data_IF_303558208497
#
_entry.id   IF_303558208497
#
_cell.length_a   1.000
_cell.length_b   1.000
_cell.length_c   1.000
_cell.angle_alpha   90.00
_cell.angle_beta   90.00
_cell.angle_gamma   90.00
#
_symmetry.space_group_name_H-M   'P 1'
#
loop_
_entity.id
_entity.type
_entity.pdbx_description
1 polymer ?
#
# COMPACT_ATOMS: atom_id res chain seq x y z
N UNK A 1 0.93 26.40 -4.83
CA UNK A 1 -0.14 26.72 -3.63
C UNK A 1 -0.67 28.35 -4.18
N UNK A 2 -0.21 28.87 -5.13
CA UNK A 2 -1.04 29.95 -5.54
C UNK A 2 -1.96 30.33 -6.77
N UNK A 3 -2.17 29.07 -7.54
CA UNK A 3 -2.80 29.56 -8.50
C UNK A 3 -4.41 28.93 -8.14
N UNK A 4 -4.60 27.93 -6.47
CA UNK A 4 -6.03 27.72 -6.31
C UNK A 4 -6.20 29.11 -5.49
N UNK A 5 -5.67 29.81 -4.57
CA UNK A 5 -6.18 31.04 -3.71
C UNK A 5 -6.77 31.71 -5.01
N UNK A 6 -5.84 31.55 -6.11
CA UNK A 6 -6.16 33.20 -6.98
C UNK A 6 -7.27 32.47 -7.88
N UNK A 7 -7.85 31.54 -8.11
CA UNK A 7 -8.65 30.58 -8.39
C UNK A 7 -10.06 30.87 -7.52
N UNK A 8 -10.19 30.73 -6.44
CA UNK A 8 -10.88 31.37 -5.34
C UNK A 8 -11.11 32.76 -5.59
N UNK A 9 -10.39 33.09 -5.17
CA UNK A 9 -10.67 34.89 -5.37
C UNK A 9 -11.51 35.30 -6.43
N UNK A 10 -10.44 35.00 -7.36
CA UNK A 10 -11.28 35.22 -9.21
C UNK A 10 -12.88 34.91 -9.08
N UNK A 11 -13.47 34.30 -8.77
CA UNK A 11 -14.29 33.25 -8.86
C UNK A 11 -15.44 34.20 -8.04
N UNK A 12 -14.61 34.44 -6.96
CA UNK A 12 -16.23 35.40 -6.02
C UNK A 12 -16.01 36.66 -6.10
N UNK A 13 -15.16 37.41 -6.46
CA UNK A 13 -14.97 38.83 -6.97
C UNK A 13 -16.21 39.53 -7.43
N UNK A 14 -17.25 39.01 -7.84
CA UNK A 14 -18.27 39.53 -9.04
C UNK A 14 -19.66 38.92 -8.55
N UNK A 15 -19.75 39.05 -7.16
CA UNK A 15 -20.74 38.87 -6.45
C UNK A 15 -22.36 39.68 -6.61
N UNK A 16 -23.16 40.05 -7.66
CA UNK A 16 -23.77 41.21 -7.79
C UNK A 16 -25.05 40.76 -6.65
N UNK A 17 -25.35 42.04 -5.75
CA UNK A 17 -25.85 42.34 -4.61
C UNK A 17 -27.40 42.48 -4.66
N UNK A 18 -27.69 42.10 -6.30
CA UNK A 18 -28.78 42.38 -7.03
C UNK A 18 -29.37 41.55 -6.94
N UNK A 19 -29.07 39.83 -7.16
CA UNK A 19 -29.70 38.82 -7.87
C UNK A 19 -30.56 38.17 -6.11
N UNK A 20 -31.55 37.45 -6.22
CA UNK A 20 -32.55 36.50 -5.52
C UNK A 20 -31.42 35.51 -4.68
N UNK A 21 -31.58 35.20 -3.41
CA UNK A 21 -30.88 34.22 -2.53
C UNK A 21 -30.52 33.18 -3.14
N UNK A 22 -31.81 32.45 -3.79
CA UNK A 22 -31.38 31.25 -4.50
C UNK A 22 -30.71 31.00 -5.33
N UNK A 23 -30.41 32.57 -6.39
CA UNK A 23 -29.75 32.20 -7.63
C UNK A 23 -27.86 32.55 -6.99
N UNK A 24 -28.20 33.19 -5.47
CA UNK A 24 -26.63 33.44 -5.37
C UNK A 24 -26.40 32.26 -4.64
N UNK A 25 -26.86 31.34 -4.11
CA UNK A 25 -26.75 30.03 -3.03
C UNK A 25 -26.45 29.00 -4.53
N UNK A 26 -26.93 29.36 -5.72
CA UNK A 26 -26.30 27.89 -7.19
C UNK A 26 -25.29 28.33 -7.40
N UNK A 27 -24.42 30.01 -7.37
CA UNK A 27 -23.80 30.47 -7.95
C UNK A 27 -22.73 29.90 -7.27
N UNK A 28 -22.60 30.23 -5.69
CA UNK A 28 -21.67 30.06 -4.43
C UNK A 28 -21.54 28.35 -5.29
N UNK A 29 -22.66 27.13 -5.00
CA UNK A 29 -22.03 26.19 -5.49
C UNK A 29 -21.70 25.41 -6.85
N UNK A 30 -22.07 26.20 -7.72
CA UNK A 30 -21.42 25.95 -8.57
C UNK A 30 -19.86 26.63 -9.44
N UNK A 31 -19.64 27.36 -8.73
CA UNK A 31 -18.31 27.81 -8.21
C UNK A 31 -17.28 26.81 -7.72
N UNK A 32 -17.69 26.41 -6.39
CA UNK A 32 -16.98 25.29 -5.69
C UNK A 32 -17.25 24.61 -6.62
N UNK A 33 -17.87 23.54 -7.08
CA UNK A 33 -17.74 22.75 -8.24
C UNK A 33 -16.56 23.12 -8.90
N UNK A 34 -16.58 23.96 -9.93
CA UNK A 34 -15.88 23.88 -10.74
C UNK A 34 -14.40 24.56 -10.28
N UNK A 35 -13.88 24.85 -9.36
CA UNK A 35 -12.58 24.83 -8.09
C UNK A 35 -12.35 23.48 -7.92
N UNK A 36 -13.16 22.48 -7.59
CA UNK A 36 -12.82 21.44 -6.98
C UNK A 36 -12.77 20.27 -8.27
N UNK A 37 -13.18 20.66 -9.73
CA UNK A 37 -13.34 19.93 -10.60
C UNK A 37 -11.64 19.89 -11.36
N UNK A 38 -11.53 21.84 -11.45
CA UNK A 38 -10.10 21.95 -12.08
C UNK A 38 -9.45 22.44 -11.06
N UNK A 39 -9.16 21.44 -9.36
CA UNK A 39 -7.68 21.56 -9.01
C UNK A 39 -7.51 19.94 -8.42
N UNK A 40 -8.80 19.59 -8.03
CA UNK A 40 -8.65 17.98 -7.25
C UNK A 40 -9.88 17.17 -8.78
N UNK A 41 -9.29 17.01 -9.53
CA UNK A 41 -10.40 15.84 -10.30
C UNK A 41 -10.54 15.20 -9.71
N UNK A 42 -11.42 14.01 -9.66
CA UNK A 42 -11.71 12.65 -9.67
C UNK A 42 -11.10 11.89 -10.16
N UNK A 43 -10.24 11.12 -9.41
CA UNK A 43 -9.00 10.36 -10.38
C UNK A 43 -9.49 8.97 -10.29
N UNK A 44 -9.91 8.25 -11.23
CA UNK A 44 -9.96 6.29 -10.95
C UNK A 44 -8.45 6.02 -10.79
N UNK A 45 -8.00 5.29 -10.21
CA UNK A 45 -7.10 4.43 -9.75
C UNK A 45 -7.20 2.83 -9.90
N UNK A 46 -6.31 2.14 -10.43
CA UNK A 46 -6.61 0.91 -10.06
C UNK A 46 -5.31 0.46 -9.60
N UNK A 47 -6.05 -0.31 -8.49
CA UNK A 47 -5.20 -0.60 -7.71
C UNK A 47 -4.79 -2.47 -7.19
N UNK A 48 -4.46 -2.93 -7.95
CA UNK A 48 -3.73 -4.51 -7.96
C UNK A 48 -3.60 -4.84 -6.12
N UNK A 49 -5.16 -5.26 -6.01
CA UNK A 49 -5.02 -5.98 -5.25
C UNK A 49 -4.13 -7.53 -4.76
N UNK A 50 -3.11 -7.04 -3.91
CA UNK A 50 -2.08 -8.37 -3.72
C UNK A 50 -2.53 -9.07 -2.31
N UNK A 51 -2.85 -10.34 -2.32
CA UNK A 51 -3.43 -11.21 -1.51
C UNK A 51 -2.14 -11.16 -0.31
N UNK A 52 -2.79 -11.07 1.17
CA UNK A 52 -1.65 -11.16 1.57
C UNK A 52 -0.96 -13.12 2.02
N UNK A 53 0.58 -12.92 1.93
CA UNK A 53 1.01 -14.05 2.23
C UNK A 53 0.42 -14.56 3.20
N UNK A 54 0.19 -15.67 3.35
CA UNK A 54 -0.01 -16.72 4.74
C UNK A 54 0.40 -16.43 6.09
N UNK A 55 2.24 -16.48 5.33
CA UNK A 55 3.26 -16.10 6.70
C UNK A 55 3.14 -14.85 7.29
N UNK A 56 2.53 -14.11 6.77
CA UNK A 56 2.75 -12.12 6.83
C UNK A 56 1.59 -12.32 8.06
N UNK A 57 2.26 -12.47 9.29
CA UNK A 57 1.08 -11.77 10.29
C UNK A 57 1.49 -10.43 10.92
N UNK A 58 -0.21 -10.32 11.36
CA UNK A 58 0.38 -8.92 12.25
C UNK A 58 1.54 -8.33 13.33
N UNK A 59 2.01 -9.49 14.13
CA UNK A 59 2.84 -9.56 14.54
C UNK A 59 4.22 -8.94 13.79
N UNK A 60 4.62 -9.16 12.23
CA UNK A 60 5.40 -9.13 11.38
C UNK A 60 5.38 -7.95 11.27
N UNK A 61 4.08 -7.36 10.89
CA UNK A 61 3.81 -6.36 10.50
C UNK A 61 4.01 -4.93 11.48
N UNK A 62 3.57 -5.21 12.92
CA UNK A 62 4.13 -4.13 13.81
C UNK A 62 5.42 -4.24 14.56
N UNK A 63 6.15 -4.96 13.78
CA UNK A 63 7.56 -4.85 13.99
C UNK A 63 8.21 -4.01 13.35
N UNK A 64 7.82 -4.34 12.01
CA UNK A 64 7.87 -3.35 10.72
C UNK A 64 7.79 -1.96 10.15
N UNK A 65 6.55 -1.61 11.62
CA UNK A 65 6.33 -0.80 11.54
C UNK A 65 7.08 -0.31 12.92
N UNK A 66 7.43 -0.34 14.03
CA UNK A 66 8.05 -0.28 15.30
C UNK A 66 10.09 0.32 14.37
N UNK A 67 10.49 -0.61 13.72
CA UNK A 67 11.87 -0.42 13.07
C UNK A 67 11.69 0.94 12.01
N UNK A 68 10.86 1.30 11.04
CA UNK A 68 10.33 2.60 10.41
C UNK A 68 10.24 3.56 11.14
N UNK A 69 9.30 3.35 12.66
CA UNK A 69 9.48 4.53 13.82
C UNK A 69 11.55 4.90 14.56
N UNK A 70 11.96 3.85 14.75
CA UNK A 70 13.26 4.01 15.08
C UNK A 70 14.12 4.68 13.46
N UNK A 71 14.11 4.49 12.53
CA UNK A 71 14.60 4.45 11.39
C UNK A 71 14.52 6.11 11.07
N UNK A 72 12.83 6.78 11.19
CA UNK A 72 12.68 8.00 10.80
C UNK A 72 13.60 8.73 12.26
N UNK A 73 13.30 8.52 13.58
CA UNK A 73 13.92 9.01 14.74
C UNK A 73 15.36 8.74 14.50
N UNK A 74 16.18 8.25 14.03
CA UNK A 74 17.79 7.78 13.94
C UNK A 74 17.89 9.37 12.65
N UNK A 75 17.07 9.28 11.39
CA UNK A 75 17.36 9.83 10.48
C UNK A 75 17.00 11.25 10.59
N UNK A 76 16.57 11.38 11.65
CA UNK A 76 15.86 13.05 12.15
C UNK A 76 17.23 13.49 12.96
N UNK A 77 17.09 12.76 14.28
CA UNK A 77 18.15 13.35 15.21
C UNK A 77 20.11 12.66 15.04
N UNK A 78 20.03 12.03 14.27
CA UNK A 78 21.71 11.66 13.81
C UNK A 78 22.32 10.78 14.81
N UNK A 79 21.92 10.69 16.18
CA UNK A 79 22.65 10.06 17.13
C UNK A 79 23.20 8.78 17.18
N UNK A 80 24.31 8.35 17.67
CA UNK A 80 24.78 6.84 17.47
C UNK A 80 23.80 6.09 18.37
N UNK A 81 23.04 6.29 19.37
CA UNK A 81 22.15 5.27 20.54
C UNK A 81 21.12 5.46 19.26
N UNK A 82 20.18 6.24 18.53
CA UNK A 82 19.09 6.05 17.94
C UNK A 82 19.53 5.02 16.87
N UNK A 83 20.74 5.18 16.12
CA UNK A 83 21.40 4.00 15.28
C UNK A 83 20.91 2.65 15.85
N UNK A 84 21.71 2.64 17.16
CA UNK A 84 21.91 1.37 17.60
C UNK A 84 20.38 0.85 17.95
N UNK A 85 19.60 1.56 18.51
CA UNK A 85 18.34 1.32 18.09
C UNK A 85 17.61 0.41 17.29
N UNK A 86 17.75 1.33 15.78
CA UNK A 86 17.20 0.93 14.74
C UNK A 86 17.94 -0.03 14.50
N UNK A 87 19.09 -0.38 14.42
CA UNK A 87 20.04 -1.97 14.08
C UNK A 87 19.55 -3.14 14.83
N UNK A 88 18.73 -2.59 16.14
CA UNK A 88 18.31 -3.80 16.59
C UNK A 88 17.19 -4.36 16.51
N UNK A 89 16.04 -2.61 15.70
CA UNK A 89 14.85 -3.45 15.10
C UNK A 89 14.83 -4.20 13.87
N UNK A 90 16.29 -3.62 12.91
CA UNK A 90 16.58 -4.55 11.97
C UNK A 90 16.67 -6.33 12.37
N UNK A 91 17.62 -6.56 13.07
CA UNK A 91 17.57 -7.55 13.47
C UNK A 91 16.52 -8.41 14.46
N UNK A 92 15.66 -7.84 14.69
CA UNK A 92 14.01 -8.27 15.12
C UNK A 92 13.70 -8.55 14.16
N UNK A 93 13.44 -7.70 13.23
CA UNK A 93 12.22 -8.12 11.80
C UNK A 93 12.97 -9.30 10.96
N UNK A 94 14.29 -9.22 11.01
CA UNK A 94 15.06 -9.78 9.96
C UNK A 94 14.54 -11.27 10.95
N UNK A 95 15.08 -11.71 12.08
CA UNK A 95 14.79 -12.75 12.78
C UNK A 95 12.83 -12.95 12.82
N UNK A 96 12.20 -12.86 13.02
CA UNK A 96 11.14 -12.78 13.20
C UNK A 96 10.61 -13.28 11.12
N UNK A 97 10.88 -12.77 10.58
CA UNK A 97 10.59 -12.93 9.25
C UNK A 97 11.26 -14.10 9.00
N UNK A 98 12.67 -14.43 9.11
CA UNK A 98 13.42 -15.82 9.10
C UNK A 98 12.54 -16.76 9.66
N UNK A 99 12.08 -16.85 10.64
CA UNK A 99 11.11 -18.04 11.69
C UNK A 99 9.56 -18.12 11.15
N UNK A 100 8.84 -16.74 11.02
CA UNK A 100 7.74 -17.24 10.08
C UNK A 100 7.57 -17.54 8.53
N UNK A 101 8.45 -17.15 8.12
CA UNK A 101 8.53 -18.29 7.04
C UNK A 101 9.14 -19.43 6.60
N UNK A 102 10.14 -20.30 7.91
CA UNK A 102 10.74 -21.39 8.29
C UNK A 102 9.34 -22.24 8.69
N UNK A 103 8.54 -21.58 9.28
CA UNK A 103 7.50 -22.32 10.18
C UNK A 103 6.31 -22.28 9.38
N UNK A 104 6.37 -21.61 8.23
CA UNK A 104 5.12 -21.84 7.18
C UNK A 104 5.60 -22.87 6.26
N UNK A 105 6.93 -23.03 5.83
CA UNK A 105 7.15 -23.93 4.74
C UNK A 105 7.57 -25.37 5.51
N UNK A 106 7.90 -25.30 6.54
CA UNK A 106 7.77 -26.52 7.62
C UNK A 106 6.67 -27.51 7.59
N UNK A 107 5.41 -26.19 8.39
CA UNK A 107 4.38 -27.36 7.68
C UNK A 107 3.80 -27.36 6.55
N UNK A 108 3.70 -26.50 5.80
CA UNK A 108 3.45 -26.61 4.61
C UNK A 108 3.63 -28.12 3.86
N UNK A 109 5.08 -28.72 4.15
CA UNK A 109 5.78 -29.89 4.02
C UNK A 109 5.56 -30.87 5.08
N UNK A 110 5.27 -30.81 6.04
CA UNK A 110 4.79 -31.65 6.95
C UNK A 110 3.19 -31.87 7.01
N UNK A 111 2.47 -31.01 6.20
CA UNK A 111 1.18 -31.49 5.90
C UNK A 111 0.78 -32.11 4.54
N UNK A 112 2.28 -32.10 3.80
CA UNK A 112 1.48 -33.34 2.52
C UNK A 112 1.90 -34.76 2.94
N UNK A 113 2.29 -35.36 4.15
CA UNK A 113 2.70 -36.15 4.80
C UNK A 113 3.18 -36.96 3.58
N UNK A 114 2.86 -38.46 3.48
CA UNK A 114 3.28 -39.31 2.21
C UNK A 114 2.71 -39.12 0.78
N UNK A 115 1.91 -38.34 0.60
CA UNK A 115 1.73 -37.76 -0.51
C UNK A 115 2.49 -36.98 -1.83
N UNK A 116 4.10 -37.97 -2.07
CA UNK A 116 5.30 -37.19 -2.70
C UNK A 116 4.47 -36.80 -4.09
N UNK A 117 3.07 -36.27 -4.53
CA UNK A 117 2.36 -36.13 -5.78
C UNK A 117 2.40 -34.19 -5.54
N UNK A 118 1.85 -34.11 -4.14
CA UNK A 118 1.81 -32.96 -3.67
C UNK A 118 2.99 -32.50 -3.37
N UNK A 119 3.84 -33.44 -2.45
CA UNK A 119 5.59 -32.11 -2.33
C UNK A 119 5.83 -31.88 -3.42
N UNK A 120 6.27 -32.67 -4.25
CA UNK A 120 6.75 -32.50 -5.29
C UNK A 120 6.16 -31.26 -6.32
N UNK A 121 4.22 -31.16 -6.32
CA UNK A 121 3.78 -30.02 -6.96
C UNK A 121 4.23 -28.46 -6.08
N UNK A 122 4.28 -28.50 -4.95
CA UNK A 122 4.53 -27.94 -3.87
C UNK A 122 6.21 -27.19 -4.03
N UNK A 123 6.76 -27.91 -4.67
CA UNK A 123 8.99 -27.87 -4.85
C UNK A 123 8.57 -27.51 -6.00
N UNK A 124 8.00 -28.12 -7.08
CA UNK A 124 8.05 -27.16 -8.72
C UNK A 124 7.45 -25.40 -8.52
N UNK A 125 6.17 -26.04 -7.89
CA UNK A 125 5.58 -24.27 -7.71
C UNK A 125 6.53 -23.18 -7.16
N UNK A 126 7.73 -23.73 -5.94
CA UNK A 126 8.57 -22.81 -5.24
C UNK A 126 10.03 -22.53 -5.78
N UNK A 127 10.14 -23.60 -6.87
CA UNK A 127 11.18 -23.17 -7.26
C UNK A 127 11.01 -22.37 -8.82
N UNK A 128 9.60 -21.61 -8.89
CA UNK A 128 8.87 -21.10 -10.32
C UNK A 128 9.21 -22.02 -11.37
N UNK A 129 9.06 -23.47 -11.53
CA UNK A 129 8.89 -24.27 -12.10
C UNK A 129 7.37 -24.60 -12.67
N UNK A 130 6.89 -23.35 -13.19
CA UNK A 130 5.21 -23.26 -13.98
C UNK A 130 5.22 -24.36 -14.81
N UNK A 131 4.65 -25.41 -15.42
CA UNK A 131 4.41 -26.24 -16.25
C UNK A 131 3.40 -24.96 -17.00
N UNK A 132 4.15 -25.04 -18.09
CA UNK A 132 3.46 -24.36 -19.22
C UNK A 132 3.43 -25.78 -19.98
N UNK A 133 2.32 -26.42 -19.85
CA UNK A 133 1.55 -26.92 -20.93
C UNK A 133 0.61 -26.57 -21.80
N UNK A 134 0.75 -25.69 -22.77
CA UNK A 134 -0.30 -25.71 -23.99
C UNK A 134 0.38 -26.79 -24.49
N UNK A 135 -0.28 -27.66 -24.72
CA UNK A 135 -0.85 -28.79 -25.63
C UNK A 135 -1.12 -28.65 -27.11
N UNK A 136 -0.34 -29.31 -27.56
CA UNK A 136 -0.76 -28.91 -29.36
C UNK A 136 -2.04 -29.18 -29.59
N UNK A 137 -3.10 -28.53 -30.10
CA UNK A 137 -3.69 -28.61 -30.32
C UNK A 137 -3.67 -29.26 -31.85
N UNK A 138 -4.52 -30.48 -32.22
CA UNK A 138 -4.06 -31.76 -32.99
C UNK A 138 -5.52 -30.96 -33.88
N UNK A 139 -5.24 -30.56 -35.07
CA UNK A 139 -6.06 -30.24 -35.70
C UNK A 139 -6.25 -31.70 -36.82
#
# INVERSE_FOLDING_TARGET
MTAFKKDIVDCFSCTGIDSSVEQQVEHYHGNLSNIFDKHAPVTIKSVVLRPNTEWYSDHLNNAKRDKRKAERKWRDSKFEVHHQMYTEKCRTVDKLLYIAKETYYSSKIENCGNDHKQLFKLTTHLMGKQQQTPLPSSS
#
